data_IF_973254010378
#
_entry.id   IF_973254010378
#
_cell.length_a   1.000
_cell.length_b   1.000
_cell.length_c   1.000
_cell.angle_alpha   90.00
_cell.angle_beta   90.00
_cell.angle_gamma   90.00
#
_symmetry.space_group_name_H-M   'P 1'
#
loop_
_entity.id
_entity.type
_entity.pdbx_description
1 polymer ?
#
# COMPACT_ATOMS: atom_id res chain seq x y z
N UNK A 1 7.10 9.56 8.55
CA UNK A 1 8.05 9.13 8.10
C UNK A 1 7.95 7.87 7.92
N UNK A 2 8.77 7.10 6.72
CA UNK A 2 8.83 5.57 6.10
C UNK A 2 9.80 4.91 6.28
N UNK A 3 11.01 5.49 7.10
CA UNK A 3 11.86 4.74 8.19
C UNK A 3 12.11 3.50 8.47
N UNK A 4 10.62 3.26 8.81
CA UNK A 4 10.43 2.05 9.44
C UNK A 4 10.67 0.98 8.42
N UNK A 5 11.17 1.14 7.50
CA UNK A 5 10.85 -0.45 5.90
C UNK A 5 12.49 -0.39 5.70
N UNK A 6 12.76 -1.78 5.89
CA UNK A 6 14.20 -1.94 5.24
C UNK A 6 14.70 -1.59 4.12
N UNK A 7 16.00 -1.05 3.60
CA UNK A 7 16.56 -0.88 2.24
C UNK A 7 17.11 -2.74 1.87
N UNK A 8 16.78 -2.81 0.50
CA UNK A 8 17.55 -3.95 -0.39
C UNK A 8 18.60 -3.09 -1.05
N UNK A 9 19.57 -4.15 -1.44
CA UNK A 9 21.29 -3.69 -2.00
C UNK A 9 20.06 -2.94 -3.50
N UNK A 10 20.87 -1.97 -3.73
CA UNK A 10 20.30 -1.00 -5.02
C UNK A 10 20.20 -1.78 -6.50
N UNK A 11 19.34 -1.89 -7.22
CA UNK A 11 19.35 -2.62 -8.47
C UNK A 11 19.54 -1.32 -9.66
N UNK A 12 19.80 -2.22 -10.71
CA UNK A 12 19.75 -1.23 -12.00
C UNK A 12 19.04 -1.80 -13.15
N UNK A 13 18.19 -0.88 -13.73
CA UNK A 13 17.82 -0.99 -14.76
C UNK A 13 18.67 -1.51 -15.84
N UNK A 14 18.33 -2.06 -16.58
CA UNK A 14 18.27 -2.50 -18.08
C UNK A 14 17.58 -3.06 -18.96
N UNK A 15 17.21 -2.77 -19.86
CA UNK A 15 16.31 -2.98 -21.23
C UNK A 15 16.51 -3.93 -21.73
N UNK A 16 16.24 -5.33 -22.00
CA UNK A 16 16.27 -6.77 -22.12
C UNK A 16 16.34 -5.95 -24.30
N UNK A 17 18.10 -6.61 -24.53
CA UNK A 17 18.58 -6.21 -25.46
C UNK A 17 19.06 -7.63 -26.16
N UNK A 18 18.81 -8.68 -25.11
CA UNK A 18 18.90 -10.44 -25.80
C UNK A 18 20.23 -10.77 -25.42
N UNK A 19 21.12 -9.67 -24.82
CA UNK A 19 22.12 -10.31 -24.01
C UNK A 19 22.03 -10.56 -22.54
N UNK A 20 22.48 -11.52 -22.14
CA UNK A 20 22.67 -11.84 -20.95
C UNK A 20 23.41 -10.65 -19.68
N UNK A 21 22.48 -10.34 -19.01
CA UNK A 21 23.40 -9.66 -18.29
C UNK A 21 24.40 -10.15 -17.03
N UNK A 22 25.89 -9.35 -16.52
CA UNK A 22 26.58 -9.95 -15.50
C UNK A 22 25.71 -10.30 -14.27
N UNK A 23 24.67 -9.50 -13.90
CA UNK A 23 24.41 -10.09 -12.37
C UNK A 23 22.76 -9.80 -12.70
N UNK A 24 22.48 -9.92 -11.94
CA UNK A 24 20.46 -9.22 -11.70
C UNK A 24 19.99 -8.15 -12.22
N UNK A 25 19.23 -7.92 -12.91
CA UNK A 25 18.81 -6.59 -13.35
C UNK A 25 17.27 -6.35 -13.24
N UNK A 26 16.40 -5.20 -13.18
CA UNK A 26 15.38 -4.86 -13.89
C UNK A 26 14.91 -4.77 -15.35
N UNK A 27 14.68 -5.73 -15.94
CA UNK A 27 14.27 -5.66 -17.12
C UNK A 27 13.05 -4.68 -17.91
N UNK A 28 12.44 -4.61 -16.63
CA UNK A 28 11.17 -3.72 -17.36
C UNK A 28 10.92 -2.87 -15.90
N UNK A 29 10.60 -1.58 -16.44
CA UNK A 29 10.39 -0.69 -14.81
C UNK A 29 9.17 0.13 -16.35
N UNK A 30 7.75 0.02 -15.59
CA UNK A 30 6.97 1.26 -15.63
C UNK A 30 5.78 1.77 -14.62
N UNK A 31 6.08 3.04 -14.88
CA UNK A 31 5.04 3.82 -13.57
C UNK A 31 3.54 4.63 -14.48
N UNK A 32 2.71 3.76 -13.74
CA UNK A 32 1.52 4.22 -13.80
C UNK A 32 0.82 5.34 -12.96
N UNK A 33 -0.02 6.43 -12.97
CA UNK A 33 -0.47 7.37 -12.35
C UNK A 33 -1.97 7.13 -12.39
N UNK A 34 -2.88 7.37 -11.23
CA UNK A 34 -4.28 7.50 -10.99
C UNK A 34 -5.00 8.28 -9.94
N UNK A 35 -5.93 8.65 -10.70
CA UNK A 35 -6.61 9.47 -9.71
C UNK A 35 -7.01 9.10 -8.48
N UNK A 36 -6.43 9.99 -7.36
CA UNK A 36 -7.10 9.38 -5.92
C UNK A 36 -7.75 10.50 -5.23
N UNK A 37 -8.40 10.59 -4.13
CA UNK A 37 -8.54 11.81 -3.08
C UNK A 37 -7.64 12.63 -2.91
N UNK A 38 -7.90 13.95 -3.08
CA UNK A 38 -6.52 14.68 -2.64
C UNK A 38 -6.91 15.57 -1.13
N UNK A 39 -8.62 15.63 -1.04
CA UNK A 39 -9.17 15.81 0.21
C UNK A 39 -9.86 14.74 0.91
N UNK A 40 -9.49 14.93 2.67
CA UNK A 40 -10.09 14.22 3.43
C UNK A 40 -10.81 14.98 4.68
N UNK A 41 -12.20 14.67 4.90
CA UNK A 41 -12.73 15.41 6.08
C UNK A 41 -13.38 14.42 6.87
N UNK A 42 -13.23 15.01 8.24
CA UNK A 42 -13.75 13.86 9.23
C UNK A 42 -14.73 13.91 10.65
N UNK A 43 -15.75 14.16 11.02
CA UNK A 43 -16.38 15.20 11.19
C UNK A 43 -16.63 14.03 12.74
N UNK A 44 -17.05 14.10 13.70
CA UNK A 44 -17.64 13.73 14.60
C UNK A 44 -18.51 14.36 16.20
N UNK A 45 -19.22 14.36 16.76
CA UNK A 45 -20.28 15.25 18.18
C UNK A 45 -19.95 14.52 19.03
N UNK A 46 -19.16 15.59 20.39
CA UNK A 46 -19.03 14.86 21.67
C UNK A 46 -20.21 15.82 22.56
N UNK A 47 -20.66 14.43 22.66
CA UNK A 47 -22.02 15.35 23.67
C UNK A 47 -21.45 15.69 24.97
N UNK A 48 -20.60 15.15 25.30
CA UNK A 48 -19.75 16.27 27.05
C UNK A 48 -19.40 17.42 26.48
N UNK A 49 -19.22 17.86 25.19
CA UNK A 49 -18.66 19.18 24.85
C UNK A 49 -19.50 19.65 23.40
N UNK A 50 -21.05 19.80 23.51
CA UNK A 50 -21.63 19.65 22.17
C UNK A 50 -21.48 20.90 21.35
N UNK A 51 -20.84 22.21 21.69
CA UNK A 51 -20.53 23.84 20.68
C UNK A 51 -18.92 22.74 20.70
N UNK A 52 -18.34 22.50 20.89
CA UNK A 52 -17.16 22.51 20.52
C UNK A 52 -17.17 21.78 19.01
N UNK A 53 -16.67 22.28 17.77
CA UNK A 53 -16.64 21.65 16.59
C UNK A 53 -15.47 20.85 16.56
N UNK A 54 -16.06 19.52 16.24
CA UNK A 54 -14.94 18.41 15.88
C UNK A 54 -14.99 17.87 14.85
N UNK A 55 -14.04 18.80 13.95
CA UNK A 55 -13.80 18.52 12.49
C UNK A 55 -12.36 18.78 12.16
N UNK A 56 -12.07 18.03 11.43
CA UNK A 56 -10.99 17.36 10.92
C UNK A 56 -10.41 17.59 9.42
N UNK A 57 -9.52 18.38 8.31
CA UNK A 57 -9.85 18.45 7.14
C UNK A 57 -7.94 18.16 6.74
N UNK A 58 -8.02 17.64 6.25
CA UNK A 58 -5.93 17.86 5.28
C UNK A 58 -6.51 17.58 3.92
N UNK A 59 -5.97 18.65 3.03
CA UNK A 59 -5.93 18.56 1.48
C UNK A 59 -4.61 18.54 1.60
N UNK A 60 -4.22 18.21 0.04
CA UNK A 60 -3.31 18.00 -0.64
C UNK A 60 -3.01 19.37 -1.86
N UNK A 61 -4.18 19.95 -1.91
CA UNK A 61 -4.03 21.17 -2.45
C UNK A 61 -3.67 20.88 -4.01
N UNK A 62 -3.90 19.73 -4.78
CA UNK A 62 -3.49 19.23 -5.98
C UNK A 62 -4.79 19.13 -6.64
N UNK A 63 -5.03 19.25 -7.99
CA UNK A 63 -6.43 19.02 -8.85
C UNK A 63 -6.76 17.86 -9.81
N UNK A 64 -8.14 17.29 -9.64
CA UNK A 64 -8.88 17.59 -9.23
C UNK A 64 -9.21 17.41 -8.00
N UNK A 65 -9.98 18.83 -6.77
CA UNK A 65 -10.62 18.48 -5.69
C UNK A 65 -11.69 17.87 -5.55
N UNK A 66 -11.19 16.52 -5.12
CA UNK A 66 -11.95 15.28 -4.47
C UNK A 66 -12.06 14.64 -3.31
N UNK A 67 -13.02 15.28 -2.44
CA UNK A 67 -13.02 15.37 -0.97
C UNK A 67 -13.49 13.58 -0.69
N UNK A 68 -13.36 12.72 0.45
CA UNK A 68 -13.57 11.57 1.00
C UNK A 68 -14.20 12.28 2.56
N UNK A 69 -15.57 12.42 2.66
CA UNK A 69 -15.99 13.12 3.88
C UNK A 69 -16.53 11.64 4.22
N UNK A 70 -16.28 11.91 5.80
CA UNK A 70 -17.29 10.78 6.71
C UNK A 70 -17.80 11.30 8.41
N UNK A 71 -18.92 10.82 8.58
CA UNK A 71 -19.57 11.18 9.89
C UNK A 71 -20.40 10.00 10.17
N UNK A 72 -20.01 9.25 11.33
CA UNK A 72 -19.52 9.55 12.62
C UNK A 72 -17.78 8.78 12.25
N UNK A 73 -16.87 10.23 12.65
CA UNK A 73 -15.44 9.36 11.89
C UNK A 73 -14.61 9.00 13.46
N UNK A 74 -15.75 8.82 14.90
CA UNK A 74 -15.29 7.85 16.31
C UNK A 74 -14.12 8.65 16.64
N UNK A 75 -13.74 10.21 16.69
CA UNK A 75 -13.05 10.85 17.61
C UNK A 75 -13.33 11.75 18.28
N UNK A 76 -12.93 11.36 19.43
CA UNK A 76 -13.87 12.70 20.99
C UNK A 76 -12.68 14.23 20.86
N UNK A 77 -11.70 13.76 20.47
CA UNK A 77 -10.88 14.82 20.41
C UNK A 77 -9.94 15.35 19.21
N UNK A 78 -9.59 16.37 18.92
CA UNK A 78 -9.01 17.64 17.62
C UNK A 78 -7.65 16.64 17.51
N UNK A 79 -6.63 16.29 18.13
CA UNK A 79 -5.20 15.37 17.49
C UNK A 79 -5.41 14.21 17.24
N UNK A 80 -6.29 13.81 17.63
CA UNK A 80 -6.76 12.25 17.47
C UNK A 80 -7.95 12.43 15.98
N UNK A 81 -8.69 13.72 15.92
CA UNK A 81 -9.26 13.34 14.43
C UNK A 81 -8.21 13.79 13.84
N UNK A 82 -7.17 14.61 13.65
CA UNK A 82 -6.26 15.44 12.68
C UNK A 82 -5.29 14.24 12.34
N UNK A 83 -4.99 13.18 13.36
CA UNK A 83 -4.07 12.27 12.88
C UNK A 83 -4.73 11.07 11.79
N UNK A 84 -5.81 10.51 12.28
CA UNK A 84 -7.29 9.70 11.63
C UNK A 84 -7.04 10.38 10.00
N UNK A 85 -7.43 11.66 10.05
CA UNK A 85 -8.19 12.25 8.93
C UNK A 85 -6.70 12.39 7.75
N UNK A 86 -5.42 12.43 9.13
CA UNK A 86 -3.95 12.32 7.94
C UNK A 86 -3.77 10.99 7.22
N UNK A 87 -4.03 10.21 8.29
CA UNK A 87 -3.87 8.54 7.92
C UNK A 87 -4.80 8.26 6.54
N UNK A 88 -5.95 8.66 6.71
CA UNK A 88 -6.81 8.31 5.63
C UNK A 88 -6.77 8.83 4.02
N UNK A 89 -6.00 10.19 4.46
CA UNK A 89 -5.55 11.06 3.01
C UNK A 89 -4.17 10.37 2.13
N UNK A 90 -3.35 9.65 3.25
CA UNK A 90 -1.98 9.03 3.20
C UNK A 90 -2.84 7.66 2.55
N UNK A 91 -3.73 6.98 3.28
CA UNK A 91 -4.15 6.04 3.11
C UNK A 91 -5.07 5.72 1.47
N UNK A 92 -5.73 6.96 0.88
CA UNK A 92 -6.16 6.90 -0.66
C UNK A 92 -5.19 7.33 -1.36
N UNK A 93 -3.97 7.80 -1.47
CA UNK A 93 -3.21 8.22 -2.04
C UNK A 93 -1.75 7.77 -2.03
N UNK A 94 -1.95 6.10 -1.56
CA UNK A 94 -0.30 5.49 -1.34
C UNK A 94 0.26 4.81 -2.53
N UNK A 95 -0.98 4.67 -3.28
CA UNK A 95 -0.50 3.69 -4.81
C UNK A 95 -1.32 4.61 -6.12
N UNK A 96 -1.24 5.84 -5.63
CA UNK A 96 -1.37 7.28 -6.66
C UNK A 96 -0.58 7.60 -7.95
N UNK A 97 0.91 7.26 -7.39
CA UNK A 97 2.06 6.66 -8.46
C UNK A 97 2.22 4.72 -8.39
N UNK A 98 1.97 3.83 -8.85
CA UNK A 98 2.58 2.75 -8.66
C UNK A 98 3.30 2.25 -9.73
N UNK A 99 4.37 1.62 -9.69
CA UNK A 99 5.28 1.48 -9.97
C UNK A 99 5.20 -0.44 -10.72
N UNK A 100 5.23 -0.55 -11.64
CA UNK A 100 5.24 -2.44 -12.26
C UNK A 100 6.45 -2.38 -12.67
N UNK A 101 6.77 -3.66 -12.37
CA UNK A 101 8.75 -4.08 -12.47
C UNK A 101 8.72 -5.53 -13.24
N UNK A 102 9.73 -5.97 -13.66
CA UNK A 102 9.87 -7.63 -14.20
C UNK A 102 11.48 -7.67 -13.94
N UNK A 103 12.02 -8.20 -12.88
CA UNK A 103 13.75 -8.67 -12.57
C UNK A 103 13.91 -10.12 -12.65
N UNK A 104 14.94 -10.60 -12.43
CA UNK A 104 15.71 -11.81 -11.88
C UNK A 104 16.31 -11.73 -10.78
N UNK A 105 16.24 -10.58 -10.09
CA UNK A 105 16.84 -11.02 -8.57
C UNK A 105 16.19 -11.25 -7.73
N UNK A 106 16.49 -12.76 -7.69
CA UNK A 106 16.00 -13.66 -6.34
C UNK A 106 15.19 -12.97 -5.00
N UNK A 107 16.46 -11.67 -4.61
CA UNK A 107 16.60 -11.52 -3.23
C UNK A 107 15.27 -9.89 -2.79
N UNK A 108 14.90 -9.76 -3.99
CA UNK A 108 13.54 -8.75 -3.77
C UNK A 108 12.06 -9.50 -3.05
N UNK A 109 11.92 -8.64 -1.80
CA UNK A 109 11.16 -8.68 -1.09
C UNK A 109 10.17 -7.74 -0.67
N UNK A 110 8.74 -7.90 -0.70
CA UNK A 110 8.16 -6.36 -0.09
C UNK A 110 8.20 -6.22 1.39
N UNK A 111 7.52 -4.91 1.57
CA UNK A 111 7.87 -4.10 2.75
C UNK A 111 9.04 -3.47 2.81
N UNK A 112 9.89 -4.07 1.91
CA UNK A 112 11.55 -2.99 1.76
C UNK A 112 11.36 -2.58 0.74
N UNK A 113 12.45 -1.41 0.76
CA UNK A 113 12.74 -0.43 -0.37
C UNK A 113 13.91 -0.65 -1.47
N UNK A 114 13.27 -0.46 -2.70
CA UNK A 114 14.34 -1.12 -3.61
C UNK A 114 14.91 0.49 -4.16
N UNK A 115 16.82 0.59 -4.33
CA UNK A 115 17.08 2.00 -4.97
C UNK A 115 17.09 1.26 -6.50
N UNK A 116 16.49 1.93 -7.35
CA UNK A 116 16.17 1.50 -8.79
C UNK A 116 17.56 2.57 -9.20
N UNK A 117 18.49 2.36 -10.11
CA UNK A 117 19.22 3.22 -10.70
C UNK A 117 19.46 2.66 -12.24
N UNK A 118 19.82 3.95 -12.82
CA UNK A 118 20.16 3.69 -14.48
C UNK A 118 19.06 3.75 -15.43
N UNK A 119 17.81 4.01 -14.82
CA UNK A 119 16.61 3.76 -15.66
C UNK A 119 16.34 5.21 -16.81
N UNK A 120 16.37 5.25 -18.18
CA UNK A 120 16.31 6.15 -18.68
C UNK A 120 15.79 7.80 -18.44
N UNK A 121 14.72 7.47 -17.84
CA UNK A 121 13.57 8.19 -17.09
C UNK A 121 14.15 8.53 -15.88
N UNK A 122 14.87 9.98 -15.31
CA UNK A 122 15.57 9.93 -14.54
C UNK A 122 15.16 10.33 -13.11
N UNK A 123 13.58 10.79 -13.25
CA UNK A 123 12.48 11.04 -12.02
C UNK A 123 11.96 9.33 -11.61
N UNK A 124 12.60 8.63 -12.03
CA UNK A 124 12.42 6.98 -11.89
C UNK A 124 13.42 6.78 -10.93
N UNK A 125 14.76 6.62 -10.86
CA UNK A 125 16.01 6.40 -9.82
C UNK A 125 16.06 6.89 -8.62
N UNK A 126 14.85 6.48 -7.99
CA UNK A 126 14.30 6.85 -6.30
C UNK A 126 14.27 5.27 -5.96
N UNK A 127 14.16 5.94 -4.76
CA UNK A 127 13.26 4.57 -3.39
C UNK A 127 11.89 4.32 -3.97
N UNK A 128 12.02 2.72 -3.77
CA UNK A 128 10.40 2.30 -4.30
C UNK A 128 10.23 1.10 -3.08
N UNK A 129 9.88 1.56 -1.88
CA UNK A 129 8.53 0.61 -1.71
C UNK A 129 8.03 -0.49 -2.15
N UNK A 130 8.54 -2.03 -1.92
CA UNK A 130 8.06 -3.00 -2.86
C UNK A 130 6.68 -3.35 -1.77
N UNK A 131 5.64 -3.23 -2.43
CA UNK A 131 4.36 -3.77 -1.81
C UNK A 131 3.62 -4.48 -2.06
N UNK A 132 4.24 -5.55 -3.45
CA UNK A 132 3.85 -6.90 -4.02
C UNK A 132 5.09 -7.52 -4.66
N UNK A 133 5.10 -8.42 -4.44
CA UNK A 133 6.18 -9.11 -5.15
C UNK A 133 5.92 -10.86 -5.69
N UNK A 134 5.72 -11.11 -6.54
CA UNK A 134 5.42 -12.46 -7.82
C UNK A 134 6.71 -13.04 -7.98
N UNK A 135 7.55 -14.41 -7.23
CA UNK A 135 7.96 -15.09 -7.76
C UNK A 135 7.80 -16.26 -8.42
N UNK A 136 8.71 -16.53 -9.62
CA UNK A 136 8.34 -17.74 -10.47
C UNK A 136 9.39 -18.22 -11.04
N UNK A 137 9.84 -19.94 -10.98
CA UNK A 137 10.99 -20.44 -11.30
C UNK A 137 10.37 -21.60 -12.19
N UNK A 138 11.22 -21.98 -13.27
CA UNK A 138 10.64 -23.07 -13.90
C UNK A 138 12.11 -23.79 -14.18
N UNK A 139 12.43 -24.66 -14.35
CA UNK A 139 13.42 -25.88 -14.44
C UNK A 139 12.73 -27.44 -15.83
N UNK A 140 13.23 -27.18 -16.74
CA UNK A 140 12.98 -28.29 -17.49
C UNK A 140 13.48 -29.69 -17.17
N UNK A 141 14.37 -29.74 -16.42
CA UNK A 141 15.19 -31.03 -16.66
C UNK A 141 14.61 -31.98 -15.49
N UNK A 142 13.72 -32.23 -15.24
CA UNK A 142 13.04 -32.80 -14.02
C UNK A 142 11.72 -33.84 -14.53
N UNK A 143 11.65 -33.78 -15.87
CA UNK A 143 10.11 -33.82 -16.28
C UNK A 143 10.57 -35.00 -17.61
N UNK A 144 11.63 -35.49 -18.22
CA UNK A 144 11.74 -36.27 -19.60
C UNK A 144 10.90 -37.30 -19.44
N UNK A 145 10.11 -38.29 -18.61
CA UNK A 145 9.06 -39.07 -18.87
C UNK A 145 7.81 -38.19 -19.16
N UNK A 146 6.94 -37.10 -19.49
CA UNK A 146 5.74 -36.71 -19.31
C UNK A 146 5.81 -35.60 -21.16
N UNK A 147 7.04 -35.88 -21.94
CA UNK A 147 6.84 -35.08 -22.88
C UNK A 147 5.64 -35.80 -24.13
N UNK A 148 4.41 -35.79 -23.62
CA UNK A 148 3.35 -35.94 -24.56
C UNK A 148 2.61 -34.60 -24.99
N UNK A 149 2.50 -34.22 -25.51
CA UNK A 149 1.71 -32.67 -25.85
C UNK A 149 1.36 -31.71 -25.50
N UNK A 150 1.29 -31.08 -26.08
CA UNK A 150 1.35 -29.06 -25.89
C UNK A 150 2.14 -28.21 -25.06
N UNK A 151 2.75 -27.09 -25.66
CA UNK A 151 2.70 -25.88 -25.62
C UNK A 151 2.79 -24.98 -24.35
N UNK A 152 4.13 -24.49 -24.98
CA UNK A 152 4.92 -23.11 -24.85
C UNK A 152 6.34 -23.18 -24.62
N UNK A 153 7.04 -22.08 -25.11
CA UNK A 153 8.59 -22.08 -25.21
C UNK A 153 8.58 -21.56 -23.49
N UNK A 154 8.36 -22.96 -22.13
CA UNK A 154 8.34 -22.37 -20.93
C UNK A 154 9.98 -21.66 -20.60
N UNK A 155 10.12 -20.66 -20.55
CA UNK A 155 11.11 -19.76 -20.11
C UNK A 155 11.92 -20.46 -18.80
N UNK A 156 12.87 -21.27 -19.08
CA UNK A 156 13.81 -21.98 -18.18
C UNK A 156 14.45 -20.61 -17.51
N UNK A 157 14.34 -21.18 -15.89
CA UNK A 157 14.85 -19.82 -15.07
C UNK A 157 13.93 -19.53 -13.74
N UNK A 158 14.94 -18.50 -13.21
CA UNK A 158 13.93 -17.46 -12.29
C UNK A 158 13.48 -15.91 -12.82
N UNK A 159 12.64 -15.50 -12.63
CA UNK A 159 11.86 -14.73 -12.68
C UNK A 159 10.81 -13.83 -11.64
N UNK A 160 10.89 -12.71 -11.32
CA UNK A 160 9.82 -11.55 -10.82
C UNK A 160 9.12 -10.89 -11.21
N UNK A 161 7.78 -10.50 -10.98
CA UNK A 161 7.14 -9.12 -11.18
C UNK A 161 6.90 -8.65 -10.06
N UNK A 162 7.34 -7.86 -9.78
CA UNK A 162 7.00 -6.32 -8.32
C UNK A 162 6.17 -5.66 -8.39
N UNK A 163 5.47 -4.98 -8.05
CA UNK A 163 4.69 -3.08 -7.96
C UNK A 163 5.58 -2.67 -6.65
N UNK A 164 5.84 -1.34 -6.17
CA UNK A 164 6.01 -0.11 -5.63
C UNK A 164 5.33 0.95 -5.94
N UNK A 165 5.67 1.78 -4.69
CA UNK A 165 5.45 3.03 -4.70
C UNK A 165 6.62 3.67 -4.32
N UNK A 166 5.87 5.29 -4.70
CA UNK A 166 7.61 6.24 -4.18
C UNK A 166 7.83 6.09 -2.71
N UNK A 167 8.60 7.21 -2.26
CA UNK A 167 9.30 7.18 -0.62
C UNK A 167 7.90 8.40 -0.16
N UNK A 168 7.80 9.28 -1.55
CA UNK A 168 7.00 10.06 -0.98
C UNK A 168 5.88 9.79 -0.67
N UNK A 169 5.26 8.44 -1.47
CA UNK A 169 3.67 8.36 -0.65
C UNK A 169 4.02 7.25 -0.31
N UNK A 170 3.01 7.96 1.40
CA UNK A 170 3.15 7.15 2.72
C UNK A 170 2.55 6.32 2.63
N UNK A 171 2.71 4.85 2.61
CA UNK A 171 1.95 4.00 2.65
C UNK A 171 1.06 4.07 4.02
N UNK A 172 -0.31 3.15 3.58
CA UNK A 172 -0.98 2.87 4.77
C UNK A 172 -1.63 1.49 4.42
N UNK A 173 -2.19 0.65 5.37
CA UNK A 173 -2.95 -0.30 4.90
C UNK A 173 -4.49 -0.16 4.52
N UNK A 174 -4.79 -0.88 3.84
CA UNK A 174 -5.82 -0.90 2.68
C UNK A 174 -7.14 -0.61 3.92
N UNK A 175 -8.45 -0.40 4.23
CA UNK A 175 -9.22 -1.26 4.68
C UNK A 175 -10.20 -2.30 4.61
N UNK A 176 -9.88 -3.36 3.97
CA UNK A 176 -10.42 -4.14 3.58
C UNK A 176 -11.09 -5.19 4.21
N UNK A 177 -11.22 -4.78 5.70
CA UNK A 177 -11.61 -5.35 6.35
C UNK A 177 -12.85 -5.02 7.08
N UNK A 178 -14.02 -4.86 6.72
CA UNK A 178 -15.29 -3.93 6.72
C UNK A 178 -15.21 -4.10 8.68
N UNK A 179 -16.40 -3.01 9.52
CA UNK A 179 -15.98 -2.89 10.79
C UNK A 179 -17.13 -3.99 11.00
N UNK A 180 -17.34 -4.93 12.22
CA UNK A 180 -19.06 -5.34 12.41
C UNK A 180 -19.55 -4.23 13.02
N UNK A 181 -20.99 -4.65 12.67
CA UNK A 181 -22.23 -3.74 12.88
C UNK A 181 -23.28 -4.85 13.85
N UNK A 182 -23.47 -4.04 14.79
CA UNK A 182 -24.87 -4.40 15.70
C UNK A 182 -25.85 -4.60 14.85
N UNK A 183 -26.75 -5.54 14.35
CA UNK A 183 -28.30 -4.79 14.06
C UNK A 183 -29.27 -5.21 14.59
N UNK A 184 -30.10 -3.61 15.01
CA UNK A 184 -30.71 -3.84 16.30
C UNK A 184 -30.07 -3.25 17.41
N UNK A 185 -31.33 -3.63 18.49
CA UNK A 185 -30.85 -3.37 20.02
C UNK A 185 -30.90 -4.71 20.73
N UNK A 186 -30.11 -4.31 21.62
CA UNK A 186 -29.63 -5.57 22.65
C UNK A 186 -30.29 -5.27 24.11
N UNK A 187 -30.70 -6.39 25.02
CA UNK A 187 -30.91 -6.21 26.29
C UNK A 187 -29.59 -6.34 26.90
N UNK A 188 -29.58 -5.65 28.01
CA UNK A 188 -28.21 -5.78 28.99
C UNK A 188 -28.87 -5.74 30.18
N UNK A 189 -27.99 -6.49 31.12
CA UNK A 189 -28.59 -6.11 32.67
C UNK A 189 -27.60 -5.31 33.42
N UNK A 190 -28.02 -4.39 34.25
CA UNK A 190 -27.32 -2.93 34.73
C UNK A 190 -26.25 -4.07 35.92
N UNK A 191 -25.05 -3.71 36.19
CA UNK A 191 -24.70 -4.08 37.01
C UNK A 191 -23.59 -3.14 37.66
N UNK A 192 -23.00 -2.85 39.11
CA UNK A 192 -22.60 -2.18 39.72
C UNK A 192 -21.83 -3.22 40.98
N UNK A 193 -20.94 -2.11 41.83
CA UNK A 193 -20.29 -2.84 43.26
C UNK A 193 -21.60 -3.51 44.10
N UNK A 194 -21.02 -4.02 44.66
CA UNK A 194 -21.61 -5.16 45.99
C UNK A 194 -21.94 -3.88 47.01
N UNK A 195 -23.52 -4.01 47.34
CA UNK A 195 -24.16 -2.92 48.14
C UNK A 195 -24.51 -1.80 47.62
N UNK A 196 -24.77 -1.73 46.26
CA UNK A 196 -25.42 -0.32 45.81
C UNK A 196 -26.55 -0.88 44.63
N UNK A 197 -27.78 -0.41 44.76
CA UNK A 197 -29.31 -0.15 43.93
C UNK A 197 -29.04 0.73 42.87
N UNK A 198 -27.77 1.81 42.67
CA UNK A 198 -27.86 2.88 41.80
C UNK A 198 -27.00 2.77 41.55
N UNK A 199 -26.42 3.03 40.31
CA UNK A 199 -25.07 3.42 39.54
C UNK A 199 -25.06 4.00 38.11
#
# INVERSE_FOLDING_TARGET
>A
DQTVFPRLAPLSYRQDSGMPPDGPVVKRFNVRLETRSTRTTRRDYDFQKPRAPLESTVDHQTLPDLEDYDYPARFTDRERGNMLTKRALERHRHDYRLAEGHSDQPRLVSGHFLDLNRHPQKDWNQLWLLTEVHHEGHQPQVLEETAGQRQQPARQGYRNTFRGTPWDAFYRTPLRHPKPRISGSQTAIVTGPQDQEIH
#
